data_IF_877285207625
#
_entry.id   IF_877285207625
#
_cell.length_a   1.000
_cell.length_b   1.000
_cell.length_c   1.000
_cell.angle_alpha   90.00
_cell.angle_beta   90.00
_cell.angle_gamma   90.00
#
_symmetry.space_group_name_H-M   'P 1'
#
loop_
_entity.id
_entity.type
_entity.pdbx_description
1 polymer ?
#
# COMPACT_ATOMS: atom_id res chain seq x y z
N UNK A 1 -69.85 -17.54 32.39
CA UNK A 1 -70.64 -16.55 31.97
C UNK A 1 -70.40 -16.05 30.48
N UNK A 2 -71.46 -16.43 29.68
CA UNK A 2 -71.62 -15.72 28.03
C UNK A 2 -70.20 -15.32 27.66
N UNK A 3 -70.39 -16.19 26.33
CA UNK A 3 -71.37 -16.13 24.72
C UNK A 3 -70.85 -14.55 24.33
N UNK A 4 -70.07 -14.52 23.27
CA UNK A 4 -70.17 -14.84 21.98
C UNK A 4 -70.78 -13.75 21.02
N UNK A 5 -69.60 -13.83 19.87
CA UNK A 5 -70.42 -13.55 18.34
C UNK A 5 -68.92 -12.33 17.93
N UNK A 6 -68.45 -13.61 16.65
CA UNK A 6 -68.47 -14.01 15.20
C UNK A 6 -69.39 -12.64 14.69
N UNK A 7 -68.77 -11.90 13.59
CA UNK A 7 -68.85 -11.75 12.11
C UNK A 7 -67.39 -11.27 11.72
N UNK A 8 -67.81 -11.96 10.35
CA UNK A 8 -67.05 -12.03 8.75
C UNK A 8 -67.28 -10.61 7.99
N UNK A 9 -66.52 -10.51 7.25
CA UNK A 9 -66.60 -10.17 5.97
C UNK A 9 -65.65 -9.42 4.76
N UNK A 10 -65.10 -9.56 3.96
CA UNK A 10 -64.44 -9.35 2.34
C UNK A 10 -63.81 -7.74 3.05
N UNK A 11 -62.00 -8.15 2.70
CA UNK A 11 -61.47 -7.36 1.20
C UNK A 11 -62.00 -6.33 0.66
N UNK A 12 -61.04 -5.30 0.69
CA UNK A 12 -60.55 -4.80 -0.95
C UNK A 12 -59.72 -3.67 -0.52
N UNK A 13 -58.29 -3.86 -0.51
CA UNK A 13 -57.38 -2.51 -1.28
C UNK A 13 -56.37 -1.59 -0.61
N UNK A 14 -55.24 -2.07 -1.20
CA UNK A 14 -54.02 -1.25 -1.08
C UNK A 14 -53.60 -0.17 -0.29
N UNK A 15 -52.73 -0.18 0.61
CA UNK A 15 -51.50 0.40 0.21
C UNK A 15 -50.56 0.46 1.49
N UNK A 16 -48.77 0.51 0.81
CA UNK A 16 -48.00 0.83 1.33
C UNK A 16 -47.47 0.49 2.77
N UNK A 17 -46.42 -0.73 2.93
CA UNK A 17 -45.17 -0.35 4.46
C UNK A 17 -44.31 -1.02 3.34
N UNK A 18 -43.37 0.07 3.69
CA UNK A 18 -41.96 -0.03 3.38
C UNK A 18 -41.22 0.17 4.89
N UNK A 19 -41.13 -0.77 5.68
CA UNK A 19 -40.04 -0.82 6.94
C UNK A 19 -38.67 -1.72 6.50
N UNK A 20 -37.61 -0.60 6.28
CA UNK A 20 -36.42 -1.44 5.48
C UNK A 20 -35.99 -2.02 6.63
N UNK A 21 -35.76 -3.18 6.99
CA UNK A 21 -35.03 -3.81 8.39
C UNK A 21 -33.99 -4.07 7.27
N UNK A 22 -32.69 -4.03 7.59
CA UNK A 22 -31.55 -3.78 6.78
C UNK A 22 -30.84 -5.18 7.31
N UNK A 23 -30.99 -6.14 6.53
CA UNK A 23 -29.92 -7.53 6.82
C UNK A 23 -28.52 -6.88 6.50
N UNK A 24 -27.53 -7.18 7.43
CA UNK A 24 -25.80 -7.32 7.12
C UNK A 24 -25.88 -8.22 5.74
N UNK A 25 -25.28 -7.67 4.91
CA UNK A 25 -24.68 -8.36 3.64
C UNK A 25 -23.55 -9.52 4.39
N UNK A 26 -24.15 -10.73 4.43
CA UNK A 26 -22.96 -12.05 4.30
C UNK A 26 -21.97 -11.54 3.19
N UNK A 27 -20.61 -11.29 3.88
CA UNK A 27 -19.46 -11.44 3.05
C UNK A 27 -19.39 -13.09 2.77
N UNK A 28 -19.39 -13.66 1.54
CA UNK A 28 -19.00 -14.58 1.17
C UNK A 28 -17.43 -14.86 1.16
N UNK A 29 -16.50 -15.23 1.90
CA UNK A 29 -15.52 -15.75 2.04
C UNK A 29 -15.81 -17.22 1.27
N UNK A 30 -15.17 -17.23 0.21
CA UNK A 30 -14.71 -18.45 -0.56
C UNK A 30 -13.81 -19.00 0.38
N UNK A 31 -14.42 -20.30 1.13
CA UNK A 31 -13.89 -20.83 2.44
C UNK A 31 -12.82 -22.03 1.13
N UNK A 32 -11.98 -22.24 0.39
CA UNK A 32 -11.53 -23.54 0.60
C UNK A 32 -10.67 -24.02 1.59
N UNK A 33 -11.40 -25.18 1.90
CA UNK A 33 -10.83 -26.12 3.31
C UNK A 33 -9.30 -26.48 2.43
N UNK A 34 -8.30 -26.07 2.38
CA UNK A 34 -7.44 -26.61 2.73
C UNK A 34 -7.14 -26.45 4.65
N UNK A 35 -7.57 -27.39 5.26
CA UNK A 35 -7.04 -27.97 6.85
C UNK A 35 -5.52 -28.08 6.46
N UNK A 36 -4.99 -27.01 6.41
CA UNK A 36 -3.35 -26.88 7.12
C UNK A 36 -3.50 -26.38 8.40
N UNK A 37 -3.09 -27.48 9.15
CA UNK A 37 -2.52 -27.30 10.85
C UNK A 37 -1.60 -26.26 10.70
N UNK A 38 -1.73 -25.59 11.98
CA UNK A 38 -0.82 -24.26 12.20
C UNK A 38 0.52 -24.75 12.54
N UNK A 39 1.39 -25.45 11.92
CA UNK A 39 2.80 -25.75 12.61
C UNK A 39 3.39 -24.13 11.75
N UNK A 40 3.31 -23.66 13.49
CA UNK A 40 4.16 -22.30 13.28
C UNK A 40 5.68 -22.76 12.72
N UNK A 41 5.91 -23.04 10.92
CA UNK A 41 7.35 -22.60 10.76
C UNK A 41 8.21 -21.63 11.53
N UNK A 42 9.05 -22.09 12.02
CA UNK A 42 10.08 -21.13 12.85
C UNK A 42 10.53 -20.38 11.91
N UNK A 43 10.35 -19.40 11.02
CA UNK A 43 10.95 -18.76 9.94
C UNK A 43 12.45 -18.07 9.67
N UNK A 44 13.36 -18.89 9.72
CA UNK A 44 14.71 -17.75 9.82
C UNK A 44 15.26 -16.93 9.31
N UNK A 45 14.80 -15.48 9.60
CA UNK A 45 15.31 -14.14 9.38
C UNK A 45 16.80 -14.03 9.49
N UNK A 46 17.71 -13.09 9.03
CA UNK A 46 19.14 -12.84 9.03
C UNK A 46 19.33 -12.58 10.19
N UNK A 47 19.93 -12.70 10.92
CA UNK A 47 20.64 -12.36 12.24
C UNK A 47 21.26 -10.73 11.68
N UNK A 48 21.06 -9.46 12.16
CA UNK A 48 21.33 -8.15 12.27
C UNK A 48 22.83 -8.21 12.53
N UNK A 49 23.52 -7.22 12.86
CA UNK A 49 24.66 -6.96 13.51
C UNK A 49 24.73 -6.19 14.04
N UNK A 50 26.00 -5.66 15.35
CA UNK A 50 26.18 -4.89 16.31
C UNK A 50 26.25 -3.50 16.02
N UNK A 51 25.28 -2.88 16.67
CA UNK A 51 25.34 -1.65 16.70
C UNK A 51 25.51 -0.32 18.03
N UNK A 52 26.28 0.46 17.72
CA UNK A 52 26.60 1.35 19.10
C UNK A 52 25.29 2.40 19.02
N UNK A 53 24.48 2.67 18.26
CA UNK A 53 23.27 3.35 18.67
C UNK A 53 22.32 2.79 19.05
N UNK A 54 21.72 3.67 20.61
CA UNK A 54 20.69 3.03 20.87
C UNK A 54 19.31 2.25 20.82
N UNK A 55 18.72 3.34 19.33
CA UNK A 55 17.70 2.74 18.86
C UNK A 55 18.50 2.90 17.29
N UNK A 56 17.62 2.32 16.41
CA UNK A 56 18.01 1.73 15.22
C UNK A 56 16.77 0.57 14.34
N UNK A 57 16.71 1.39 12.70
CA UNK A 57 15.43 0.58 11.98
C UNK A 57 16.60 0.61 10.73
N UNK A 58 16.02 -0.35 9.98
CA UNK A 58 15.99 -0.56 8.47
C UNK A 58 14.96 -0.78 8.06
N UNK A 59 14.15 -0.15 7.28
CA UNK A 59 12.87 -0.49 6.60
C UNK A 59 13.55 -0.12 4.70
N UNK A 60 12.64 -1.34 4.16
CA UNK A 60 12.21 -0.83 2.65
C UNK A 60 11.71 0.30 2.69
N UNK A 61 11.65 1.29 1.98
CA UNK A 61 11.20 2.80 1.33
C UNK A 61 9.82 2.58 0.75
N UNK A 62 9.58 1.42 -0.14
CA UNK A 62 8.50 1.13 -0.82
C UNK A 62 7.64 0.15 -0.24
N UNK A 63 7.52 -1.08 0.61
CA UNK A 63 6.99 -2.33 1.17
C UNK A 63 6.94 -1.55 2.31
N UNK A 64 7.69 -0.66 3.54
CA UNK A 64 7.43 -0.99 4.27
C UNK A 64 8.09 -2.04 5.82
N UNK A 65 8.33 -2.55 4.50
CA UNK A 65 9.44 -4.02 5.54
C UNK A 65 10.68 -3.84 6.10
N UNK A 66 10.29 -4.09 7.60
CA UNK A 66 11.47 -3.99 8.45
C UNK A 66 12.54 -5.03 7.99
N UNK A 67 13.49 -4.85 8.02
CA UNK A 67 15.09 -5.69 7.69
C UNK A 67 15.70 -6.11 8.73
N UNK A 68 15.72 -4.90 9.99
CA UNK A 68 16.63 -4.87 10.67
C UNK A 68 16.12 -3.68 11.88
N UNK A 69 15.75 -4.56 13.32
CA UNK A 69 15.20 -3.63 14.27
C UNK A 69 16.15 -3.74 15.84
N UNK A 70 16.24 -2.56 16.21
CA UNK A 70 17.10 -2.26 17.99
C UNK A 70 16.20 -1.41 18.48
N UNK A 71 15.33 -1.46 19.21
CA UNK A 71 14.46 -0.91 20.13
C UNK A 71 13.85 0.52 19.38
N UNK A 72 13.04 0.12 18.45
CA UNK A 72 12.77 0.78 17.55
C UNK A 72 11.44 1.71 17.80
N UNK A 73 10.85 1.09 18.81
CA UNK A 73 9.75 2.05 19.43
C UNK A 73 10.14 2.96 20.79
N UNK A 74 11.58 2.98 20.76
CA UNK A 74 12.06 3.62 22.35
C UNK A 74 11.90 5.12 21.81
N UNK A 75 11.55 5.88 22.81
CA UNK A 75 11.24 7.25 22.30
C UNK A 75 12.54 7.83 23.05
N UNK A 76 13.01 8.62 21.69
CA UNK A 76 13.92 9.21 21.63
C UNK A 76 14.09 10.88 20.91
N UNK A 77 15.04 11.87 21.68
CA UNK A 77 15.11 12.99 21.23
C UNK A 77 15.53 12.98 19.51
N UNK A 78 14.99 13.70 18.47
CA UNK A 78 14.75 13.48 17.37
C UNK A 78 16.35 14.26 16.65
N UNK A 79 16.30 15.71 17.73
CA UNK A 79 17.27 16.46 17.60
C UNK A 79 16.99 16.90 15.74
N UNK A 80 17.67 17.49 14.35
CA UNK A 80 17.26 18.22 13.63
C UNK A 80 16.97 16.97 12.22
N UNK A 81 16.94 15.88 12.63
CA UNK A 81 16.46 15.06 11.33
C UNK A 81 14.17 15.48 12.09
N UNK A 82 13.96 16.05 12.86
CA UNK A 82 12.79 16.89 13.01
C UNK A 82 12.24 17.38 11.38
N UNK A 83 13.31 17.78 10.70
CA UNK A 83 13.81 18.69 9.48
C UNK A 83 13.24 18.03 8.32
N UNK A 84 12.80 16.94 8.50
CA UNK A 84 11.97 15.77 7.76
C UNK A 84 10.70 16.06 7.35
N UNK A 85 10.20 15.89 8.55
CA UNK A 85 8.62 16.02 8.83
C UNK A 85 8.29 17.50 8.43
N UNK A 86 9.38 18.96 8.38
CA UNK A 86 8.99 20.14 8.24
C UNK A 86 9.10 20.22 6.86
N UNK A 87 10.27 19.66 6.07
CA UNK A 87 10.25 19.47 4.73
C UNK A 87 8.87 18.87 4.05
N UNK A 88 8.85 18.17 4.63
CA UNK A 88 7.37 16.97 3.97
C UNK A 88 5.96 18.21 4.46
N UNK A 89 5.97 18.27 5.55
CA UNK A 89 4.13 19.37 5.42
C UNK A 89 4.76 20.32 4.12
N UNK A 90 5.87 21.29 4.56
CA UNK A 90 5.71 22.28 3.20
C UNK A 90 5.21 21.90 2.15
N UNK A 91 6.10 20.77 1.76
CA UNK A 91 5.94 20.27 -0.13
C UNK A 91 4.64 19.99 0.22
N UNK A 92 3.83 19.37 1.08
CA UNK A 92 1.96 19.08 0.89
C UNK A 92 1.51 20.61 1.24
N UNK A 93 2.20 21.17 1.45
CA UNK A 93 1.04 22.61 2.07
C UNK A 93 1.38 24.63 1.21
N UNK A 94 2.21 24.19 0.61
CA UNK A 94 2.99 25.63 -0.18
C UNK A 94 3.45 24.96 -1.42
N UNK A 95 3.67 25.87 -2.64
CA UNK A 95 4.40 25.87 -3.75
C UNK A 95 5.62 26.00 -3.17
N UNK A 96 6.45 26.07 -3.99
CA UNK A 96 7.94 26.19 -4.34
C UNK A 96 8.04 27.38 -4.60
N UNK A 97 7.25 28.42 -5.38
CA UNK A 97 7.90 29.58 -5.33
C UNK A 97 6.99 30.39 -4.85
N UNK A 98 6.11 30.43 -3.51
CA UNK A 98 5.83 30.95 -2.52
C UNK A 98 7.51 31.74 -1.77
N UNK A 99 6.72 33.02 -1.47
CA UNK A 99 7.49 33.43 -0.85
C UNK A 99 7.81 33.72 0.93
N UNK A 100 8.57 33.08 1.17
CA UNK A 100 8.62 32.94 2.98
C UNK A 100 8.98 34.09 3.89
N UNK A 101 8.79 35.15 4.28
CA UNK A 101 8.86 35.87 5.33
C UNK A 101 9.54 36.37 6.72
N UNK A 102 10.93 36.23 6.77
CA UNK A 102 10.93 35.87 8.34
C UNK A 102 10.78 36.78 9.34
N UNK A 103 10.64 36.48 10.24
CA UNK A 103 10.08 37.45 11.80
C UNK A 103 11.08 37.70 12.47
N UNK A 104 10.76 38.31 13.42
CA UNK A 104 11.72 38.47 14.56
C UNK A 104 12.07 37.44 15.78
N UNK A 105 10.42 36.40 15.46
CA UNK A 105 11.00 35.46 16.37
C UNK A 105 11.07 34.30 15.61
N UNK A 106 11.17 34.34 14.24
CA UNK A 106 11.38 32.89 13.84
C UNK A 106 13.40 33.17 14.09
N UNK A 107 14.03 34.38 13.51
CA UNK A 107 15.10 34.73 13.32
C UNK A 107 15.85 34.38 14.69
N UNK A 108 15.07 34.52 16.24
CA UNK A 108 15.18 34.52 17.43
C UNK A 108 15.74 32.97 18.15
N UNK A 109 16.63 31.94 17.76
CA UNK A 109 17.50 30.66 17.45
C UNK A 109 18.15 30.73 18.87
N UNK A 110 18.66 29.41 19.53
CA UNK A 110 19.20 29.02 20.50
C UNK A 110 20.65 29.80 20.10
N UNK A 111 21.46 30.69 20.92
CA UNK A 111 23.28 30.66 20.14
C UNK A 111 24.18 29.66 20.37
N UNK A 112 25.00 29.55 19.11
CA UNK A 112 25.45 28.22 18.66
C UNK A 112 24.86 27.30 17.62
N UNK A 113 23.90 27.59 17.81
CA UNK A 113 22.72 26.61 17.25
C UNK A 113 22.50 26.74 15.51
N UNK A 114 22.69 25.55 14.32
CA UNK A 114 22.83 25.90 13.36
C UNK A 114 21.93 26.77 12.43
N UNK A 115 22.55 27.69 11.33
CA UNK A 115 21.52 28.74 10.88
C UNK A 115 22.26 29.15 9.51
N UNK A 116 22.13 29.66 8.65
CA UNK A 116 22.32 30.71 7.56
C UNK A 116 22.49 32.28 7.67
N UNK A 117 22.04 32.46 8.71
CA UNK A 117 22.02 34.20 9.08
C UNK A 117 20.89 34.87 8.60
N UNK A 118 20.07 34.46 8.66
CA UNK A 118 18.30 35.59 7.64
C UNK A 118 18.36 36.45 9.07
N UNK A 119 18.16 37.39 8.13
CA UNK A 119 17.52 38.94 8.91
C UNK A 119 16.30 39.16 9.08
N UNK A 120 15.35 39.66 10.06
CA UNK A 120 14.14 39.60 10.52
C UNK A 120 13.77 40.24 9.18
N UNK A 121 12.68 40.51 8.86
CA UNK A 121 12.31 40.99 7.42
C UNK A 121 12.67 40.32 6.09
N UNK A 122 13.59 39.39 6.21
CA UNK A 122 14.22 38.93 4.88
C UNK A 122 13.21 37.92 4.14
N UNK A 123 13.63 38.08 2.97
CA UNK A 123 12.51 37.08 2.47
C UNK A 123 13.36 36.20 1.64
N UNK A 124 12.68 34.77 1.04
CA UNK A 124 13.29 33.63 0.66
C UNK A 124 12.27 32.86 -0.09
N UNK A 125 12.24 32.65 -1.34
CA UNK A 125 11.36 31.43 -1.72
C UNK A 125 11.04 29.65 -1.21
N UNK A 126 10.15 29.43 -0.75
CA UNK A 126 10.11 28.16 -0.37
C UNK A 126 11.02 27.34 -0.68
N UNK A 127 11.28 26.87 -2.33
CA UNK A 127 12.59 26.17 -2.70
C UNK A 127 13.99 26.37 -2.12
N UNK A 128 14.04 27.80 -1.52
CA UNK A 128 15.82 28.26 -1.03
C UNK A 128 15.37 27.76 0.69
N UNK A 129 14.35 28.06 0.99
CA UNK A 129 14.10 27.83 2.34
C UNK A 129 14.38 26.37 2.67
N UNK A 130 13.67 25.58 1.76
CA UNK A 130 14.17 23.81 1.67
C UNK A 130 15.47 23.42 1.80
N UNK A 131 15.94 24.02 0.62
CA UNK A 131 17.76 23.53 0.48
C UNK A 131 17.98 24.03 1.72
N UNK A 132 18.06 25.36 2.41
CA UNK A 132 18.67 25.82 3.65
C UNK A 132 18.23 24.54 4.53
N UNK A 133 16.93 24.18 4.87
CA UNK A 133 16.23 23.16 6.33
C UNK A 133 17.48 22.03 5.84
N UNK A 134 17.25 21.33 4.57
CA UNK A 134 17.95 20.31 4.61
C UNK A 134 19.77 19.93 4.36
N UNK A 135 20.25 21.01 3.81
CA UNK A 135 21.45 20.95 3.44
C UNK A 135 22.25 21.58 4.24
N UNK A 136 21.65 23.06 5.23
CA UNK A 136 22.81 23.57 6.30
C UNK A 136 21.83 23.70 7.46
N UNK A 137 20.73 22.83 7.57
CA UNK A 137 20.35 22.74 9.16
C UNK A 137 19.62 23.81 9.73
N UNK A 138 19.36 24.84 8.99
CA UNK A 138 19.12 26.30 9.19
C UNK A 138 17.91 26.34 10.61
N UNK A 139 18.10 26.25 11.49
CA UNK A 139 17.10 26.34 12.44
C UNK A 139 15.54 27.98 12.47
N UNK A 140 16.58 29.07 11.78
CA UNK A 140 15.96 29.89 11.99
C UNK A 140 14.95 30.29 10.63
N UNK A 141 15.26 29.49 9.52
CA UNK A 141 14.40 29.14 8.41
C UNK A 141 13.43 27.79 8.04
N UNK A 142 13.59 26.93 9.81
CA UNK A 142 12.56 25.99 9.89
C UNK A 142 11.62 27.05 10.70
N UNK A 143 11.82 27.53 11.34
CA UNK A 143 10.71 28.22 12.21
C UNK A 143 9.74 29.97 11.15
N UNK A 144 11.04 29.91 10.51
CA UNK A 144 9.68 31.17 9.33
C UNK A 144 8.72 29.89 7.91
N UNK A 145 9.30 28.90 7.83
CA UNK A 145 8.44 28.06 7.16
C UNK A 145 7.22 27.85 8.41
N UNK A 146 7.42 27.62 9.38
CA UNK A 146 6.24 26.74 10.17
C UNK A 146 5.08 28.00 10.66
N UNK A 147 5.83 29.57 10.51
CA UNK A 147 4.83 30.62 10.36
C UNK A 147 4.50 30.90 9.46
N UNK A 148 5.03 30.80 8.13
CA UNK A 148 4.38 30.66 7.14
C UNK A 148 3.04 29.77 6.55
N UNK A 149 3.38 28.96 7.37
CA UNK A 149 2.40 27.38 6.51
C UNK A 149 1.03 27.79 7.86
N UNK A 150 1.30 27.83 9.01
CA UNK A 150 0.35 27.46 10.64
C UNK A 150 0.04 28.88 11.55
N UNK A 151 0.52 29.98 10.80
CA UNK A 151 0.37 31.76 11.44
C UNK A 151 1.96 31.49 12.85
N UNK A 152 2.23 30.21 13.28
CA UNK A 152 2.90 30.11 14.29
C UNK A 152 3.53 28.91 14.69
N UNK A 153 4.79 29.26 15.24
CA UNK A 153 5.74 27.83 15.20
C UNK A 153 5.14 26.70 15.76
N UNK A 154 4.19 27.39 16.77
CA UNK A 154 3.35 26.47 18.24
C UNK A 154 2.18 25.55 17.42
N UNK A 155 1.73 26.47 16.63
CA UNK A 155 0.48 25.51 15.42
C UNK A 155 0.67 24.83 14.13
N UNK A 156 2.60 25.30 14.24
CA UNK A 156 2.94 24.34 12.89
C UNK A 156 3.90 22.82 13.81
N UNK A 157 3.75 23.02 14.96
CA UNK A 157 4.36 21.60 16.43
C UNK A 157 3.15 20.78 16.22
N UNK A 158 1.85 21.73 16.35
CA UNK A 158 0.49 20.84 16.29
C UNK A 158 0.58 19.49 14.96
N UNK A 159 0.46 20.58 13.99
CA UNK A 159 0.03 20.18 12.78
C UNK A 159 1.27 18.88 12.04
N UNK A 160 2.48 19.11 12.54
CA UNK A 160 3.64 18.15 12.57
C UNK A 160 3.12 16.78 13.32
N UNK A 161 2.57 17.07 14.72
CA UNK A 161 2.41 15.86 15.75
C UNK A 161 0.81 15.17 15.20
N UNK A 162 0.49 16.38 14.28
CA UNK A 162 -1.04 15.31 13.40
C UNK A 162 -0.80 14.91 12.50
N UNK A 163 0.25 15.33 11.43
CA UNK A 163 0.59 14.58 10.47
C UNK A 163 1.35 13.22 10.81
N UNK A 164 1.86 12.92 12.30
CA UNK A 164 2.79 12.13 12.09
C UNK A 164 1.76 10.99 12.89
N UNK A 165 0.71 11.13 13.58
CA UNK A 165 -0.28 10.36 14.19
C UNK A 165 -0.59 9.98 12.59
N UNK A 166 -1.45 10.71 11.35
CA UNK A 166 -2.01 9.94 9.87
C UNK A 166 -1.01 9.01 9.40
N UNK A 167 0.38 9.46 9.59
CA UNK A 167 1.11 8.43 9.23
C UNK A 167 1.32 6.96 9.51
N UNK A 168 0.51 6.47 10.73
CA UNK A 168 0.39 5.98 11.74
C UNK A 168 1.72 5.45 13.24
N UNK A 169 2.31 6.97 13.14
CA UNK A 169 3.24 7.06 14.71
C UNK A 169 2.61 7.28 15.92
N UNK A 170 2.80 6.49 16.56
CA UNK A 170 2.12 6.53 17.79
C UNK A 170 3.57 6.57 19.17
N UNK A 171 5.12 6.82 18.55
CA UNK A 171 6.14 7.09 19.49
C UNK A 171 6.35 8.84 19.27
N UNK A 172 5.90 9.79 18.64
CA UNK A 172 6.09 11.05 18.48
C UNK A 172 5.38 11.80 18.49
N UNK A 173 6.03 12.79 18.84
CA UNK A 173 5.57 13.92 19.42
C UNK A 173 6.79 15.45 18.90
N UNK A 174 6.37 16.42 18.04
CA UNK A 174 6.83 17.34 17.88
C UNK A 174 6.40 18.68 18.63
N UNK A 175 7.63 19.50 18.87
CA UNK A 175 7.15 21.22 20.27
C UNK A 175 7.63 21.96 19.14
N UNK A 176 8.01 21.27 18.15
CA UNK A 176 8.80 23.19 17.32
C UNK A 176 9.37 22.40 16.10
N UNK A 177 9.76 22.95 14.83
CA UNK A 177 9.78 23.29 13.60
C UNK A 177 11.07 22.60 13.34
N UNK A 178 12.37 22.64 14.35
CA UNK A 178 14.06 22.72 13.95
C UNK A 178 14.39 21.55 14.75
N UNK A 179 13.90 20.92 15.59
CA UNK A 179 14.69 20.28 16.26
C UNK A 179 15.56 20.48 17.64
N UNK A 180 15.13 22.04 17.67
CA UNK A 180 16.09 22.08 19.23
C UNK A 180 15.20 21.34 19.90
N UNK A 181 16.00 21.70 21.33
CA UNK A 181 15.74 20.36 22.73
C UNK A 181 14.60 21.04 23.33
N UNK A 182 13.60 19.73 23.41
CA UNK A 182 12.76 20.30 24.44
C UNK A 182 11.83 18.89 24.52
N UNK A 183 11.27 18.87 26.26
CA UNK A 183 11.14 17.71 26.61
C UNK A 183 10.48 16.88 26.12
N UNK A 184 9.25 18.03 25.29
CA UNK A 184 8.20 17.05 25.04
C UNK A 184 8.68 16.67 23.15
N UNK A 185 9.59 16.81 22.75
CA UNK A 185 10.25 16.77 21.48
C UNK A 185 10.88 15.47 21.28
N UNK A 186 10.03 14.53 20.94
CA UNK A 186 10.15 12.53 20.51
C UNK A 186 9.96 12.62 19.79
N UNK A 187 10.67 11.22 18.97
CA UNK A 187 9.92 10.54 18.04
C UNK A 187 10.66 8.95 18.87
N UNK A 188 10.33 7.89 17.72
CA UNK A 188 11.07 6.65 17.71
C UNK A 188 11.72 6.08 16.14
N UNK A 189 12.58 5.37 15.99
CA UNK A 189 13.07 4.78 14.89
C UNK A 189 12.02 4.41 14.35
N UNK A 190 11.14 4.13 14.31
CA UNK A 190 9.88 3.41 13.86
C UNK A 190 9.27 4.26 13.06
N UNK A 191 8.63 5.57 13.72
CA UNK A 191 8.08 6.73 13.50
C UNK A 191 8.81 7.69 12.26
N UNK A 192 10.57 7.14 12.89
CA UNK A 192 11.05 8.43 11.77
C UNK A 192 10.73 7.79 10.58
N UNK A 193 11.03 6.26 10.14
CA UNK A 193 10.92 5.91 9.11
C UNK A 193 9.79 5.64 8.08
N UNK A 194 9.09 5.57 8.93
CA UNK A 194 7.27 5.92 8.73
C UNK A 194 7.50 7.45 7.73
N UNK A 195 7.95 8.22 8.74
CA UNK A 195 7.86 9.94 8.30
C UNK A 195 9.10 9.85 7.20
N UNK A 196 10.00 9.14 6.76
CA UNK A 196 10.68 9.41 6.00
C UNK A 196 10.56 8.44 4.47
N UNK A 197 9.46 7.79 4.54
CA UNK A 197 8.97 6.84 3.85
C UNK A 197 7.81 7.63 3.24
N UNK A 198 6.96 8.03 3.92
CA UNK A 198 6.07 9.41 3.47
C UNK A 198 6.62 10.34 2.55
N UNK A 199 8.09 11.23 3.30
CA UNK A 199 8.95 12.34 2.26
C UNK A 199 9.53 11.29 1.29
N UNK A 200 9.79 11.08 1.20
CA UNK A 200 10.11 9.90 0.14
C UNK A 200 9.00 9.38 -1.40
N UNK A 201 8.14 9.49 -0.94
CA UNK A 201 7.11 9.52 -2.06
C UNK A 201 7.17 11.20 -2.43
N UNK A 202 7.50 12.28 -2.36
CA UNK A 202 7.59 13.41 -3.53
C UNK A 202 8.99 13.55 -3.64
N UNK A 203 8.67 13.49 -5.34
CA UNK A 203 10.17 13.65 -5.99
C UNK A 203 10.78 15.20 -5.66
N UNK A 204 10.51 15.84 -5.30
CA UNK A 204 11.34 17.14 -5.07
C UNK A 204 11.92 16.87 -3.62
N UNK A 205 11.51 16.51 -2.90
CA UNK A 205 11.74 15.87 -1.56
C UNK A 205 13.43 15.25 -1.99
N UNK A 206 13.18 13.83 -2.85
CA UNK A 206 14.55 13.60 -3.22
C UNK A 206 15.32 14.50 -4.10
N UNK A 207 15.27 15.30 -4.89
CA UNK A 207 16.11 15.96 -5.36
C UNK A 207 16.58 16.81 -4.36
N UNK A 208 15.86 17.12 -3.37
CA UNK A 208 16.54 18.30 -2.26
C UNK A 208 17.54 17.64 -1.42
N UNK A 209 16.64 16.48 -0.32
CA UNK A 209 17.84 15.93 0.10
C UNK A 209 19.29 15.20 -0.51
N UNK A 210 19.02 14.35 -1.86
CA UNK A 210 20.11 14.37 -2.42
C UNK A 210 21.45 15.47 -3.23
N UNK A 211 21.10 16.80 -2.85
CA UNK A 211 21.77 18.01 -3.32
C UNK A 211 22.66 17.76 -1.90
N UNK A 212 24.00 18.00 -2.91
CA UNK A 212 25.52 18.24 -1.97
C UNK A 212 25.97 19.64 -1.46
N UNK A 213 25.52 20.24 -2.71
CA UNK A 213 25.77 21.69 -2.76
C UNK A 213 24.54 22.94 -3.67
N UNK A 214 24.24 23.71 -2.95
CA UNK A 214 23.11 24.78 -3.70
C UNK A 214 23.59 26.05 -3.23
N UNK A 215 22.97 27.06 -4.14
CA UNK A 215 23.71 28.58 -3.77
C UNK A 215 22.21 29.19 -3.81
N UNK A 216 21.87 29.83 -2.11
CA UNK A 216 20.99 30.91 -2.76
C UNK A 216 21.70 32.00 -3.30
N UNK A 217 20.39 33.04 -3.94
CA UNK A 217 20.78 34.19 -4.42
C UNK A 217 20.71 35.36 -3.29
N UNK A 218 20.62 36.27 -4.22
CA UNK A 218 20.74 37.82 -3.08
C UNK A 218 18.85 37.80 -2.89
N UNK A 219 18.86 38.52 -2.10
CA UNK A 219 17.61 38.65 -0.99
C UNK A 219 17.18 40.28 -1.18
N UNK A 220 16.17 40.47 -0.69
CA UNK A 220 15.81 41.96 -0.68
C UNK A 220 16.81 42.42 0.60
N UNK A 221 17.38 42.04 1.53
CA UNK A 221 17.90 42.47 2.91
C UNK A 221 19.64 42.00 2.84
N UNK A 222 19.63 41.16 2.19
CA UNK A 222 20.91 40.34 1.95
C UNK A 222 21.92 40.47 0.18
N UNK A 223 22.34 41.21 -0.34
CA UNK A 223 23.47 41.52 -1.57
C UNK A 223 24.15 40.52 -2.04
N UNK A 224 24.96 39.70 -1.45
CA UNK A 224 25.25 38.57 -1.22
C UNK A 224 25.33 36.67 -1.33
N UNK A 225 25.41 36.06 -1.96
CA UNK A 225 24.91 34.60 -2.61
C UNK A 225 25.15 34.43 -0.95
N UNK A 226 24.73 32.86 -0.80
CA UNK A 226 24.82 32.10 0.55
C UNK A 226 24.89 30.75 -0.41
N UNK A 227 25.80 30.23 0.44
CA UNK A 227 26.62 28.72 -0.36
C UNK A 227 26.38 27.94 0.91
N UNK A 228 25.45 26.80 0.31
CA UNK A 228 24.64 25.79 1.44
C UNK A 228 25.62 24.71 0.49
N UNK A 229 26.04 23.37 1.64
CA UNK A 229 26.88 22.42 1.71
C UNK A 229 25.94 21.58 2.40
N UNK A 230 25.63 19.74 1.85
CA UNK A 230 24.58 19.10 2.55
C UNK A 230 25.82 18.91 3.86
N UNK A 231 25.43 18.52 4.92
CA UNK A 231 26.01 18.24 5.91
C UNK A 231 26.36 16.92 6.28
N UNK A 232 25.19 15.95 5.36
CA UNK A 232 25.22 14.60 5.28
C UNK A 232 26.74 13.82 4.77
N UNK A 233 27.70 13.02 6.05
CA UNK A 233 28.90 13.02 5.16
C UNK A 233 29.20 12.00 4.21
N UNK A 234 28.12 10.62 3.93
CA UNK A 234 27.79 10.25 3.13
C UNK A 234 27.42 10.47 1.52
N UNK A 235 27.45 11.51 1.52
CA UNK A 235 27.25 12.34 0.28
C UNK A 235 28.61 12.72 -0.23
N UNK A 236 29.54 13.34 0.56
CA UNK A 236 30.77 14.02 0.61
C UNK A 236 32.23 13.38 0.61
N UNK A 237 32.37 12.29 -0.51
CA UNK A 237 33.53 11.80 -0.43
C UNK A 237 34.97 12.23 -0.14
N UNK A 238 35.10 13.57 -1.17
CA UNK A 238 36.11 14.12 -1.22
C UNK A 238 36.54 14.40 0.25
N UNK A 239 35.89 15.01 0.96
CA UNK A 239 35.57 15.50 2.23
C UNK A 239 35.77 14.74 3.24
N UNK A 240 35.01 13.05 3.83
CA UNK A 240 34.91 12.08 4.21
C UNK A 240 34.84 11.20 3.26
N UNK A 241 36.20 10.62 2.81
CA UNK A 241 36.38 9.80 2.21
C UNK A 241 35.90 8.56 3.34
N UNK A 242 36.22 8.27 4.64
CA UNK A 242 35.60 6.88 5.45
C UNK A 242 34.51 6.94 5.75
N UNK A 243 33.06 7.35 4.94
CA UNK A 243 32.39 7.52 5.37
C UNK A 243 31.82 7.57 3.83
N UNK A 244 32.37 7.33 2.90
CA UNK A 244 31.45 7.39 1.28
C UNK A 244 30.74 6.24 0.43
N UNK A 245 29.87 6.46 0.68
CA UNK A 245 28.86 4.96 0.46
C UNK A 245 27.79 5.23 -1.19
N UNK A 246 28.58 4.36 -1.60
CA UNK A 246 28.43 4.43 -3.15
C UNK A 246 26.47 4.78 -3.52
N UNK A 247 25.80 3.62 -2.76
CA UNK A 247 24.48 3.87 -2.66
C UNK A 247 23.81 4.96 -1.88
N UNK A 248 24.35 5.74 -1.03
CA UNK A 248 23.65 6.81 -0.61
C UNK A 248 23.45 7.87 -1.14
N UNK A 249 21.73 8.15 -0.96
CA UNK A 249 20.78 9.15 -1.81
C UNK A 249 20.29 10.19 -1.32
N UNK A 250 21.01 10.31 0.21
CA UNK A 250 20.61 11.25 0.74
C UNK A 250 19.74 10.99 2.24
N UNK A 251 19.39 11.69 3.33
CA UNK A 251 19.29 11.88 4.57
C UNK A 251 18.93 12.98 5.12
N UNK A 252 19.21 12.88 6.45
CA UNK A 252 19.62 14.48 7.52
C UNK A 252 19.92 13.50 8.65
N UNK A 253 20.95 14.81 9.14
CA UNK A 253 21.85 14.45 10.51
C UNK A 253 21.23 15.90 11.40
N UNK A 254 21.45 14.95 12.84
CA UNK A 254 21.22 15.41 13.49
C UNK A 254 22.37 15.77 15.23
N UNK A 255 22.28 16.25 15.90
CA UNK A 255 22.60 16.73 17.44
C UNK A 255 22.12 17.84 18.30
N UNK A 256 22.15 17.04 19.43
CA UNK A 256 21.80 18.01 20.25
C UNK A 256 22.92 16.80 21.69
N UNK A 257 23.34 18.17 23.04
CA UNK A 257 24.02 16.89 23.70
C UNK A 257 22.70 16.17 24.11
N UNK A 258 21.23 16.19 24.33
CA UNK A 258 20.25 15.46 25.32
C UNK A 258 19.96 14.18 23.96
N UNK A 259 19.75 14.72 22.70
CA UNK A 259 19.66 13.86 21.36
C UNK A 259 21.01 12.89 21.38
N UNK A 260 22.38 13.01 21.42
CA UNK A 260 23.27 12.92 21.04
C UNK A 260 23.22 13.07 19.10
N UNK A 261 24.06 11.88 18.77
CA UNK A 261 23.82 11.96 17.57
C UNK A 261 22.77 11.21 16.50
N UNK A 262 21.66 11.75 15.83
CA UNK A 262 20.79 10.82 15.02
C UNK A 262 21.41 10.92 13.69
N UNK A 263 20.72 10.13 12.90
CA UNK A 263 20.95 9.87 11.35
C UNK A 263 20.03 9.28 10.66
N UNK A 264 19.12 10.06 9.83
CA UNK A 264 18.40 9.24 8.85
C UNK A 264 19.04 9.23 7.76
N UNK A 265 19.28 8.11 6.80
CA UNK A 265 19.86 8.10 5.55
C UNK A 265 19.16 6.88 4.79
N UNK A 266 18.91 7.50 3.65
CA UNK A 266 18.44 6.96 2.32
C UNK A 266 19.36 6.45 1.36
N UNK A 267 19.22 4.93 0.94
CA UNK A 267 20.26 4.84 0.27
C UNK A 267 19.35 3.10 -0.96
N UNK A 268 20.39 3.26 -2.19
CA UNK A 268 19.48 2.43 -3.03
C UNK A 268 20.55 1.53 -3.68
N UNK A 269 20.23 0.42 -4.03
CA UNK A 269 20.90 -0.42 -4.50
C UNK A 269 19.72 -1.13 -5.74
N UNK A 270 19.83 -1.25 -6.84
CA UNK A 270 19.41 -1.65 -8.02
C UNK A 270 17.50 -1.19 -7.25
N UNK A 271 17.03 -2.42 -7.26
CA UNK A 271 15.45 -2.17 -7.12
C UNK A 271 15.05 -1.45 -5.78
N UNK A 272 15.97 -2.10 -4.63
CA UNK A 272 15.92 -2.43 -2.89
C UNK A 272 16.34 -0.40 -2.70
N UNK A 273 15.14 -0.09 -2.58
CA UNK A 273 15.36 1.23 -1.70
C UNK A 273 15.59 1.56 -0.17
N UNK A 274 16.49 1.73 0.88
CA UNK A 274 16.58 1.52 2.42
C UNK A 274 16.13 2.65 3.13
N UNK A 275 15.74 2.85 4.04
CA UNK A 275 15.75 4.26 5.15
C UNK A 275 16.22 3.30 6.66
N UNK A 276 17.28 4.42 6.61
CA UNK A 276 18.16 3.84 7.98
C UNK A 276 17.93 4.84 8.38
N UNK A 277 17.56 4.67 10.11
CA UNK A 277 17.55 5.34 11.12
C UNK A 277 18.42 4.84 12.33
N UNK A 278 19.40 6.00 12.94
CA UNK A 278 19.80 5.55 14.16
C UNK A 278 20.13 7.08 14.97
N UNK A 279 19.41 6.17 16.21
CA UNK A 279 19.20 7.02 17.23
C UNK A 279 20.10 7.68 18.39
N UNK A 280 20.36 8.35 19.23
CA UNK A 280 21.23 8.00 20.41
C UNK A 280 22.75 7.83 20.13
N UNK A 281 22.98 7.89 19.07
CA UNK A 281 24.53 7.21 18.80
C UNK A 281 25.54 8.26 19.92
N UNK A 282 26.86 7.84 19.82
CA UNK A 282 28.16 8.09 20.48
C UNK A 282 28.56 8.86 19.55
N UNK A 283 29.45 9.79 19.59
CA UNK A 283 29.96 10.68 18.92
C UNK A 283 31.11 10.26 18.35
N UNK A 284 31.12 10.51 16.94
CA UNK A 284 32.46 9.99 16.32
C UNK A 284 33.99 9.91 16.82
N UNK A 285 33.95 10.32 18.17
CA UNK A 285 35.47 11.31 18.76
C UNK A 285 35.51 10.22 19.70
N UNK A 286 34.59 9.34 20.07
CA UNK A 286 34.63 9.00 21.61
C UNK A 286 34.56 7.18 21.64
N UNK A 287 33.80 6.62 20.56
CA UNK A 287 34.47 5.13 20.50
C UNK A 287 34.72 5.16 18.32
N UNK A 288 34.88 3.83 17.88
CA UNK A 288 35.06 3.20 16.64
C UNK A 288 33.90 2.89 15.82
N UNK A 289 32.98 2.87 16.87
CA UNK A 289 31.50 2.95 15.92
C UNK A 289 30.68 4.49 16.39
N UNK A 290 29.96 5.14 15.13
CA UNK A 290 29.31 5.91 15.32
C UNK A 290 28.54 5.99 14.57
N UNK A 291 27.56 6.70 14.33
CA UNK A 291 26.05 6.68 13.55
C UNK A 291 26.41 6.21 12.22
N UNK A 292 27.60 7.32 11.26
CA UNK A 292 27.82 6.76 10.25
C UNK A 292 28.38 5.46 10.22
N UNK A 293 29.37 5.13 10.62
CA UNK A 293 29.62 3.47 10.99
C UNK A 293 28.34 2.37 10.75
N UNK A 294 27.72 2.74 11.95
CA UNK A 294 26.58 2.01 12.22
C UNK A 294 25.24 2.15 10.97
N UNK A 295 25.13 3.36 10.36
CA UNK A 295 25.06 2.95 9.49
C UNK A 295 25.08 2.03 8.17
N UNK A 296 26.28 2.33 7.58
CA UNK A 296 26.78 1.93 6.76
C UNK A 296 26.55 0.11 6.87
N UNK A 297 27.41 -0.39 8.54
CA UNK A 297 26.82 -2.08 8.55
C UNK A 297 25.57 -2.06 8.45
N UNK A 298 24.12 -1.38 8.81
CA UNK A 298 22.92 -1.79 8.88
C UNK A 298 22.63 -1.78 7.36
N UNK A 299 22.94 -0.97 6.92
CA UNK A 299 22.79 -1.11 4.91
C UNK A 299 23.12 -1.69 4.13
N UNK A 300 24.64 -2.38 4.55
CA UNK A 300 25.06 -3.64 3.83
C UNK A 300 24.46 -4.80 4.18
N UNK A 301 24.00 -4.89 5.87
CA UNK A 301 22.94 -5.74 6.38
C UNK A 301 21.68 -6.08 5.45
N UNK A 302 21.53 -5.51 5.27
CA UNK A 302 20.17 -5.01 4.87
C UNK A 302 20.03 -5.61 2.65
N UNK A 303 21.53 -4.39 2.06
CA UNK A 303 21.61 -5.20 0.97
C UNK A 303 22.20 -6.80 0.29
N UNK A 304 22.80 -6.96 1.33
CA UNK A 304 23.74 -8.11 1.15
C UNK A 304 22.96 -9.66 1.74
N UNK A 305 21.90 -9.62 2.80
CA UNK A 305 21.23 -10.96 3.26
C UNK A 305 20.10 -10.51 2.87
N UNK A 306 18.99 -9.73 1.69
CA UNK A 306 17.97 -9.79 0.88
C UNK A 306 17.90 -10.01 -0.17
N UNK A 307 17.22 -10.20 -1.40
CA UNK A 307 16.78 -10.04 -2.49
C UNK A 307 15.20 -9.77 -2.99
N UNK A 308 15.38 -9.06 -3.78
CA UNK A 308 13.93 -8.50 -4.20
C UNK A 308 13.66 -9.13 -5.63
N UNK A 309 12.43 -9.69 -5.68
CA UNK A 309 11.69 -10.10 -6.62
C UNK A 309 10.92 -9.14 -7.43
N UNK A 310 10.98 -8.91 -8.58
CA UNK A 310 9.87 -8.02 -8.98
C UNK A 310 8.50 -8.25 -9.75
N UNK A 311 7.82 -7.95 -9.20
CA UNK A 311 6.46 -8.53 -9.25
C UNK A 311 5.79 -8.01 -10.91
N UNK A 312 6.28 -8.26 -11.97
CA UNK A 312 5.37 -7.33 -13.42
C UNK A 312 4.55 -9.07 -14.17
N UNK A 313 3.37 -8.53 -14.82
CA UNK A 313 2.81 -9.36 -15.65
C UNK A 313 3.23 -10.43 -16.13
N UNK A 314 4.24 -10.19 -16.78
CA UNK A 314 5.49 -11.28 -17.78
C UNK A 314 6.04 -12.19 -17.12
N UNK A 315 6.50 -12.02 -16.51
CA UNK A 315 7.85 -12.85 -15.81
C UNK A 315 7.49 -14.31 -14.80
N UNK A 316 6.10 -13.77 -13.95
CA UNK A 316 5.91 -14.77 -13.02
C UNK A 316 4.92 -15.82 -12.84
N UNK A 317 4.61 -16.19 -13.75
CA UNK A 317 3.55 -17.54 -14.13
C UNK A 317 2.12 -16.76 -12.95
N UNK A 318 1.79 -15.91 -13.22
CA UNK A 318 1.02 -15.59 -12.41
C UNK A 318 -0.36 -16.11 -12.71
N UNK A 319 -0.32 -17.35 -12.68
CA UNK A 319 -1.74 -18.54 -12.35
C UNK A 319 -2.10 -17.87 -11.28
N UNK A 320 -3.04 -16.65 -11.26
CA UNK A 320 -3.99 -16.65 -10.67
C UNK A 320 -4.60 -17.56 -10.20
N UNK A 321 -5.27 -18.34 -9.60
CA UNK A 321 -5.76 -19.70 -9.15
C UNK A 321 -7.29 -19.25 -9.60
N UNK A 322 -7.38 -19.84 -11.13
CA UNK A 322 -8.34 -19.89 -12.37
C UNK A 322 -9.92 -19.96 -11.55
N UNK A 323 -10.03 -19.56 -10.17
CA UNK A 323 -11.43 -19.23 -9.59
C UNK A 323 -12.05 -17.83 -9.89
N UNK A 324 -12.49 -17.99 -11.22
CA UNK A 324 -13.62 -17.18 -11.91
C UNK A 324 -13.62 -16.00 -12.73
N UNK A 325 -11.96 -15.70 -12.38
CA UNK A 325 -11.46 -13.85 -12.97
C UNK A 325 -10.62 -14.28 -14.16
N UNK A 326 -10.01 -15.09 -14.80
CA UNK A 326 -9.32 -15.41 -15.64
C UNK A 326 -9.39 -16.35 -16.49
N UNK A 327 -10.24 -16.60 -17.24
CA UNK A 327 -10.41 -17.42 -17.96
C UNK A 327 -9.44 -17.44 -19.19
N UNK A 328 -8.55 -17.86 -19.85
CA UNK A 328 -7.86 -17.79 -21.03
C UNK A 328 -8.57 -17.80 -22.44
N UNK A 329 -10.15 -17.02 -22.13
CA UNK A 329 -11.45 -16.92 -23.24
C UNK A 329 -12.02 -15.74 -23.17
N UNK A 330 -11.74 -14.92 -22.26
CA UNK A 330 -12.08 -13.46 -22.20
C UNK A 330 -11.10 -12.62 -23.26
N UNK A 331 -12.04 -11.83 -23.64
CA UNK A 331 -11.09 -10.66 -25.05
C UNK A 331 -10.68 -9.54 -24.31
N UNK A 332 -11.07 -9.56 -23.25
CA UNK A 332 -10.27 -8.57 -22.16
C UNK A 332 -9.03 -8.94 -21.61
N UNK A 333 -8.78 -10.26 -21.86
CA UNK A 333 -7.29 -10.68 -21.45
C UNK A 333 -6.51 -11.61 -22.49
N UNK A 334 -7.09 -11.11 -23.67
CA UNK A 334 -5.24 -10.82 -24.36
C UNK A 334 -3.77 -10.33 -23.95
N UNK A 335 -3.24 -11.53 -23.57
CA UNK A 335 -1.35 -10.93 -23.14
C UNK A 335 -0.93 -9.54 -23.91
N UNK A 336 -1.29 -9.10 -25.09
CA UNK A 336 -0.82 -8.28 -25.54
C UNK A 336 -1.67 -7.03 -25.54
N UNK A 337 -3.26 -7.19 -25.19
CA UNK A 337 -4.37 -6.14 -25.24
C UNK A 337 -5.16 -6.00 -23.73
N UNK A 338 -4.84 -6.47 -23.07
CA UNK A 338 -5.44 -6.72 -21.94
C UNK A 338 -5.74 -5.32 -20.99
N UNK A 339 -6.78 -4.62 -20.99
CA UNK A 339 -7.55 -3.44 -19.92
C UNK A 339 -6.87 -3.96 -18.13
N UNK A 340 -6.72 -4.66 -18.03
CA UNK A 340 -6.29 -5.57 -16.68
C UNK A 340 -4.56 -5.90 -16.95
N UNK A 341 -3.78 -5.34 -15.59
CA UNK A 341 -2.56 -5.23 -15.40
C UNK A 341 -2.20 -5.23 -14.01
N UNK A 342 -0.81 -5.77 -13.92
CA UNK A 342 -0.37 -5.38 -12.32
C UNK A 342 0.90 -4.28 -12.59
N UNK A 343 0.41 -3.58 -11.34
CA UNK A 343 1.64 -2.75 -11.73
C UNK A 343 2.76 -2.61 -11.51
N UNK A 344 3.62 -1.95 -12.52
CA UNK A 344 5.20 -2.58 -12.86
C UNK A 344 6.44 -2.51 -11.84
N UNK A 345 5.74 -1.75 -10.66
CA UNK A 345 6.97 -1.17 -10.44
C UNK A 345 6.61 -2.30 -8.61
N UNK A 346 6.02 -2.80 -8.30
CA UNK A 346 5.73 -3.59 -7.10
C UNK A 346 6.88 -4.66 -6.89
N UNK A 347 7.66 -4.97 -5.90
CA UNK A 347 8.41 -6.22 -5.83
C UNK A 347 8.33 -6.60 -4.23
N UNK A 348 8.85 -7.72 -4.18
CA UNK A 348 8.91 -8.56 -2.85
C UNK A 348 9.98 -8.36 -2.36
N UNK A 349 10.56 -8.21 -1.14
CA UNK A 349 12.04 -8.76 -0.68
C UNK A 349 12.00 -9.85 0.50
N UNK A 350 12.63 -10.88 -0.03
CA UNK A 350 13.26 -12.26 0.85
C UNK A 350 14.18 -12.17 1.16
N UNK A 351 14.94 -13.03 2.53
CA UNK A 351 16.03 -13.62 2.60
C UNK A 351 16.70 -14.42 1.21
N UNK A 352 17.64 -14.50 0.88
CA UNK A 352 18.50 -14.54 -0.18
C UNK A 352 18.95 -16.01 -0.32
N UNK A 353 18.13 -17.19 0.34
CA UNK A 353 17.91 -18.42 0.39
C UNK A 353 16.19 -18.97 -0.26
N UNK A 354 14.90 -17.54 0.31
CA UNK A 354 13.56 -17.76 -0.02
C UNK A 354 13.63 -17.69 -1.19
N UNK A 355 12.68 -18.74 -1.51
CA UNK A 355 12.12 -18.55 -2.95
C UNK A 355 10.97 -17.74 -3.18
N UNK A 356 10.70 -16.93 -3.83
CA UNK A 356 9.02 -16.15 -3.92
C UNK A 356 7.88 -17.26 -3.73
N UNK A 357 8.12 -18.50 -4.00
CA UNK A 357 6.89 -19.48 -4.21
C UNK A 357 6.65 -19.74 -2.75
N UNK A 358 7.94 -19.38 -1.70
CA UNK A 358 6.92 -19.72 -0.06
C UNK A 358 6.74 -18.69 0.35
N UNK A 359 6.77 -17.49 -0.13
CA UNK A 359 5.66 -16.63 0.47
C UNK A 359 4.25 -16.64 0.16
N UNK A 360 3.60 -16.49 0.83
CA UNK A 360 2.19 -16.46 0.71
C UNK A 360 1.58 -15.40 -0.36
N UNK A 361 0.82 -15.42 -0.80
CA UNK A 361 0.03 -14.50 -1.90
C UNK A 361 -1.67 -14.44 -1.67
N UNK A 362 -2.09 -13.47 -1.18
CA UNK A 362 -3.16 -13.16 -0.97
C UNK A 362 -3.23 -11.88 -1.93
N UNK A 363 -4.89 -11.84 -2.78
CA UNK A 363 -5.32 -10.80 -4.03
C UNK A 363 -6.83 -10.55 -2.84
N UNK A 364 -6.39 -9.24 -3.51
CA UNK A 364 -7.98 -7.98 -2.54
C UNK A 364 -8.28 -7.43 -4.03
N UNK A 365 -9.65 -7.66 -4.12
CA UNK A 365 -9.90 -6.93 -5.50
C UNK A 365 -10.95 -5.53 -4.34
N UNK A 366 -11.41 -4.31 -4.69
CA UNK A 366 -11.69 -3.68 -4.10
C UNK A 366 -13.43 -3.51 -5.03
N UNK A 367 -14.47 -3.74 -4.63
CA UNK A 367 -15.86 -3.80 -4.54
C UNK A 367 -15.85 -2.26 -4.86
N UNK A 368 -16.95 -2.34 -6.16
CA UNK A 368 -17.49 -0.96 -6.58
C UNK A 368 -16.66 0.10 -6.48
N UNK A 369 -15.54 0.04 -7.49
CA UNK A 369 -14.01 0.99 -7.32
C UNK A 369 -15.79 1.95 -8.89
N UNK A 370 -15.20 3.66 -8.57
CA UNK A 370 -15.98 4.19 -9.66
C UNK A 370 -14.34 4.09 -10.63
N UNK A 371 -14.58 3.80 -12.01
CA UNK A 371 -13.75 3.67 -12.87
C UNK A 371 -13.52 5.16 -13.82
N UNK A 372 -12.25 5.37 -13.26
CA UNK A 372 -12.21 6.86 -14.56
C UNK A 372 -11.06 6.69 -15.15
N UNK A 373 -11.57 7.68 -16.41
CA UNK A 373 -10.99 7.16 -17.78
C UNK A 373 -9.01 7.28 -17.54
N UNK A 374 -8.41 6.34 -18.40
CA UNK A 374 -7.34 5.78 -17.89
C UNK A 374 -6.92 3.97 -16.74
N UNK A 375 -5.59 5.15 -16.08
CA UNK A 375 -5.14 3.31 -15.47
C UNK A 375 -6.20 3.87 -13.77
N UNK A 376 -6.58 2.40 -13.58
CA UNK A 376 -7.78 2.51 -12.25
C UNK A 376 -6.89 1.77 -11.37
N UNK A 377 -6.71 1.87 -10.14
CA UNK A 377 -6.30 0.46 -8.91
C UNK A 377 -7.56 0.00 -8.84
N UNK A 378 -7.52 -1.09 -9.00
CA UNK A 378 -9.14 -2.23 -8.65
C UNK A 378 -8.61 -3.08 -7.37
N UNK A 379 -7.22 -3.29 -7.09
CA UNK A 379 -6.81 -3.81 -5.79
C UNK A 379 -5.52 -3.77 -5.61
N UNK A 380 -5.09 -5.42 -5.11
CA UNK A 380 -3.53 -5.54 -4.65
C UNK A 380 -3.65 -7.04 -4.15
N UNK A 381 -2.01 -6.76 -5.35
CA UNK A 381 -1.34 -8.39 -4.26
C UNK A 381 -0.62 -8.35 -3.06
N UNK A 382 -0.66 -9.12 -2.01
CA UNK A 382 -0.19 -8.76 -1.31
C UNK A 382 0.59 -10.24 -0.82
N UNK A 383 2.03 -10.22 -0.35
CA UNK A 383 2.84 -11.25 -0.46
C UNK A 383 3.25 -11.46 1.50
N UNK A 384 2.83 -12.42 1.59
CA UNK A 384 3.68 -12.39 3.06
C UNK A 384 4.42 -13.73 3.61
N UNK A 385 5.63 -13.79 4.03
CA UNK A 385 6.36 -14.65 4.67
C UNK A 385 6.57 -14.39 5.84
N UNK A 386 6.50 -15.14 6.82
CA UNK A 386 7.23 -15.59 8.34
C UNK A 386 6.30 -14.61 9.21
N UNK A 387 4.56 -14.57 8.67
CA UNK A 387 4.09 -13.87 9.90
C UNK A 387 4.17 -11.98 8.86
N UNK A 388 5.08 -11.76 8.66
CA UNK A 388 5.26 -10.13 8.15
C UNK A 388 5.06 -10.30 6.36
N UNK A 389 4.04 -8.83 6.13
CA UNK A 389 4.21 -8.49 4.81
C UNK A 389 5.82 -8.38 3.98
N UNK A 390 6.07 -8.67 3.09
CA UNK A 390 7.33 -8.35 2.05
C UNK A 390 7.05 -8.18 1.24
N UNK A 391 6.10 -7.52 0.93
CA UNK A 391 6.07 -6.90 -0.79
C UNK A 391 4.29 -6.88 -1.08
N UNK A 392 4.22 -6.05 -1.98
CA UNK A 392 2.85 -5.71 -2.70
C UNK A 392 2.94 -5.34 -4.15
N UNK A 393 2.07 -5.28 -4.71
CA UNK A 393 1.37 -4.93 -6.47
C UNK A 393 0.46 -4.36 -6.41
N UNK A 394 0.05 -3.45 -7.18
CA UNK A 394 -1.42 -3.00 -7.65
C UNK A 394 -1.75 -3.59 -8.89
N UNK A 395 -3.26 -3.74 -8.83
CA UNK A 395 -3.47 -4.59 -9.91
C UNK A 395 -4.34 -3.36 -10.68
N UNK A 396 -3.91 -2.80 -12.02
CA UNK A 396 -4.50 -1.41 -12.61
C UNK A 396 -5.54 -2.35 -13.91
N UNK A 397 -6.49 -1.73 -13.77
CA UNK A 397 -7.53 -1.70 -14.67
C UNK A 397 -7.73 -0.23 -15.81
N UNK A 398 -7.26 -0.56 -16.49
CA UNK A 398 -7.15 0.46 -17.89
C UNK A 398 -8.37 0.54 -18.76
N UNK A 399 -9.30 1.90 -18.52
CA UNK A 399 -10.66 2.18 -19.39
C UNK A 399 -10.31 3.02 -20.60
N UNK A 400 -10.06 2.27 -21.27
CA UNK A 400 -9.77 3.04 -22.73
C UNK A 400 -11.37 3.11 -23.73
N UNK A 401 -11.13 4.57 -23.91
CA UNK A 401 -12.52 3.96 -24.53
C UNK A 401 -12.81 3.34 -26.11
N UNK A 402 -14.20 2.85 -26.40
CA UNK A 402 -14.38 1.35 -26.98
C UNK A 402 -13.17 0.26 -27.59
N UNK A 403 -13.07 -0.47 -26.89
CA UNK A 403 -13.53 -1.65 -27.18
C UNK A 403 -14.43 -2.27 -28.42
N UNK A 404 -14.07 -1.68 -29.62
CA UNK A 404 -14.71 -2.01 -30.90
C UNK A 404 -14.35 -3.38 -30.84
N UNK A 405 -15.65 -3.81 -31.76
CA UNK A 405 -16.39 -5.15 -31.51
C UNK A 405 -15.55 -5.90 -32.75
N UNK A 406 -14.86 -5.29 -33.72
CA UNK A 406 -14.48 -5.20 -34.97
C UNK A 406 -12.98 -5.91 -34.95
N UNK A 407 -12.51 -6.45 -33.70
CA UNK A 407 -11.44 -7.45 -33.94
C UNK A 407 -11.83 -9.33 -34.38
N UNK A 408 -13.33 -9.49 -35.24
CA UNK A 408 -13.33 -11.14 -35.60
C UNK A 408 -12.52 -10.97 -36.64
N UNK A 409 -11.23 -12.24 -36.64
CA UNK A 409 -10.31 -12.28 -37.81
C UNK A 409 -9.69 -11.12 -38.71
N UNK A 410 -8.41 -11.50 -38.06
CA UNK A 410 -6.98 -11.48 -39.07
C UNK A 410 -6.55 -12.60 -39.20
N UNK A 411 -7.12 -13.83 -39.23
CA UNK A 411 -5.73 -15.52 -39.35
C UNK A 411 -4.76 -15.14 -40.43
N UNK A 412 -3.96 -15.17 -39.81
CA UNK A 412 -2.66 -14.41 -40.61
C UNK A 412 -2.19 -16.25 -41.37
N UNK A 413 -2.90 -16.29 -42.72
CA UNK A 413 -2.97 -17.63 -43.41
C UNK A 413 -1.83 -18.55 -43.50
N UNK A 414 -0.67 -18.40 -42.88
CA UNK A 414 0.64 -19.05 -43.14
C UNK A 414 1.33 -19.80 -41.85
N UNK A 415 0.21 -20.05 -40.70
CA UNK A 415 1.39 -21.20 -39.85
C UNK A 415 0.18 -22.18 -38.97
N UNK A 416 -0.45 -22.68 -40.50
CA UNK A 416 -1.14 -23.99 -40.03
C UNK A 416 -0.69 -25.59 -40.19
N UNK A 417 0.80 -25.50 -40.13
CA UNK A 417 1.17 -26.94 -39.80
C UNK A 417 0.78 -27.73 -38.02
N UNK A 418 1.00 -27.41 -37.45
CA UNK A 418 0.73 -28.16 -36.41
C UNK A 418 0.07 -27.48 -35.20
N UNK A 419 -1.29 -27.12 -35.59
CA UNK A 419 -2.39 -26.77 -34.99
C UNK A 419 -3.56 -28.30 -34.59
N UNK A 420 -3.82 -28.86 -33.28
CA UNK A 420 -4.30 -30.38 -32.96
C UNK A 420 -5.93 -29.72 -33.10
N UNK A 421 -6.45 -28.60 -32.88
CA UNK A 421 -7.99 -27.91 -33.16
C UNK A 421 -8.50 -27.93 -34.70
N UNK A 422 -6.92 -27.28 -35.47
CA UNK A 422 -7.40 -27.50 -36.62
C UNK A 422 -7.80 -28.80 -37.32
N UNK A 423 -7.67 -30.06 -37.15
CA UNK A 423 -7.50 -31.64 -37.34
C UNK A 423 -8.68 -32.09 -36.79
N UNK A 424 -9.30 -31.39 -35.68
CA UNK A 424 -10.64 -31.82 -34.60
C UNK A 424 -11.82 -30.90 -35.35
N UNK A 425 -11.40 -30.21 -36.21
CA UNK A 425 -12.86 -29.10 -36.60
C UNK A 425 -12.71 -30.21 -37.97
N UNK A 426 -12.16 -30.40 -39.17
CA UNK A 426 -12.18 -30.87 -40.10
C UNK A 426 -12.30 -32.09 -39.96
N UNK A 427 -12.34 -33.08 -38.67
CA UNK A 427 -13.14 -34.20 -39.28
C UNK A 427 -14.61 -34.00 -38.69
N UNK A 428 -14.58 -33.20 -37.81
CA UNK A 428 -16.66 -32.90 -37.16
C UNK A 428 -17.31 -32.32 -38.92
N UNK A 429 -16.96 -32.31 -40.01
CA UNK A 429 -18.00 -32.14 -41.19
C UNK A 429 -17.89 -33.44 -42.31
N UNK A 430 -18.26 -34.09 -41.54
CA UNK A 430 -18.82 -35.50 -42.62
C UNK A 430 -20.58 -34.96 -41.90
N UNK A 431 -21.39 -34.89 -43.04
CA UNK A 431 -22.49 -35.29 -43.15
C UNK A 431 -23.25 -36.36 -42.89
N UNK A 432 -23.39 -36.85 -41.66
CA UNK A 432 -24.10 -38.01 -41.42
C UNK A 432 -25.61 -37.77 -41.51
N UNK A 433 -26.59 -37.64 -42.65
CA UNK A 433 -27.82 -37.74 -42.87
C UNK A 433 -28.39 -38.81 -41.64
N UNK A 434 -28.62 -38.28 -40.74
CA UNK A 434 -29.36 -39.09 -39.60
C UNK A 434 -31.17 -39.71 -40.25
N UNK A 435 -31.24 -40.91 -39.83
CA UNK A 435 -32.52 -41.41 -40.73
C UNK A 435 -33.20 -41.29 -39.95
N UNK A 436 -34.46 -40.54 -40.89
CA UNK A 436 -35.99 -40.15 -40.29
C UNK A 436 -36.83 -41.18 -39.32
N UNK A 437 -36.68 -42.38 -39.81
CA UNK A 437 -36.85 -43.55 -38.35
C UNK A 437 -36.23 -43.07 -36.47
N UNK A 438 -35.07 -42.33 -36.76
CA UNK A 438 -34.33 -42.30 -34.89
C UNK A 438 -34.71 -41.12 -34.84
N UNK A 439 -35.32 -40.40 -35.50
CA UNK A 439 -36.01 -38.96 -35.08
C UNK A 439 -37.71 -39.47 -34.54
N UNK A 440 -38.22 -40.27 -35.28
CA UNK A 440 -39.67 -41.06 -34.94
C UNK A 440 -39.20 -41.50 -33.46
N UNK A 441 -38.50 -42.42 -33.43
CA UNK A 441 -38.03 -43.02 -32.30
C UNK A 441 -37.84 -42.50 -31.01
N UNK A 442 -37.23 -41.30 -31.09
CA UNK A 442 -36.92 -39.99 -30.04
C UNK A 442 -38.42 -39.65 -29.73
N UNK A 443 -38.81 -38.87 -30.64
CA UNK A 443 -40.44 -39.11 -30.38
C UNK A 443 -41.36 -39.82 -29.49
N UNK A 444 -41.20 -41.13 -30.19
CA UNK A 444 -42.11 -42.09 -29.42
C UNK A 444 -41.46 -41.92 -27.59
N UNK A 445 -39.94 -41.86 -27.35
CA UNK A 445 -40.24 -41.84 -26.20
C UNK A 445 -40.51 -40.65 -25.12
N UNK A 446 -40.11 -39.47 -25.99
CA UNK A 446 -40.89 -37.98 -24.99
C UNK A 446 -42.32 -38.29 -24.92
N UNK A 447 -43.01 -39.17 -25.73
CA UNK A 447 -44.58 -39.61 -25.41
C UNK A 447 -45.13 -40.52 -24.18
N UNK A 448 -44.11 -41.57 -24.41
CA UNK A 448 -44.23 -42.17 -22.97
C UNK A 448 -43.47 -42.10 -21.86
N UNK A 449 -42.77 -41.08 -21.36
CA UNK A 449 -42.69 -40.38 -20.41
C UNK A 449 -43.38 -39.27 -20.58
N UNK A 450 -43.83 -38.56 -21.21
CA UNK A 450 -45.69 -37.65 -20.64
C UNK A 450 -46.60 -38.21 -20.62
N UNK A 451 -46.86 -39.99 -20.93
CA UNK A 451 -47.84 -40.66 -20.20
C UNK A 451 -47.47 -41.45 -18.59
N UNK A 452 -46.23 -41.44 -18.67
CA UNK A 452 -46.09 -42.06 -17.15
C UNK A 452 -45.81 -40.82 -16.29
N UNK A 453 -45.98 -39.51 -16.86
CA UNK A 453 -45.80 -38.62 -15.78
C UNK A 453 -47.14 -37.93 -15.16
N UNK A 454 -48.13 -38.51 -16.29
CA UNK A 454 -49.63 -38.15 -16.08
C UNK A 454 -50.28 -39.33 -15.22
N UNK A 455 -49.31 -40.58 -15.53
CA UNK A 455 -49.82 -41.73 -14.75
C UNK A 455 -49.42 -41.63 -13.46
N UNK A 456 -48.58 -41.10 -12.81
CA UNK A 456 -48.12 -40.83 -11.73
C UNK A 456 -48.72 -39.85 -10.97
N UNK A 457 -49.18 -38.30 -11.55
CA UNK A 457 -50.20 -36.95 -11.21
C UNK A 457 -51.49 -38.05 -10.86
N UNK A 458 -52.23 -38.58 -11.36
CA UNK A 458 -53.19 -38.92 -11.55
C UNK A 458 -53.36 -40.06 -10.00
N UNK A 459 -52.87 -40.88 -9.51
CA UNK A 459 -52.23 -41.77 -9.09
C UNK A 459 -52.01 -41.10 -7.61
N UNK A 460 -51.44 -40.23 -7.41
CA UNK A 460 -50.80 -38.82 -6.20
C UNK A 460 -52.53 -38.22 -5.94
N UNK A 461 -53.47 -37.98 -7.22
CA UNK A 461 -54.58 -37.31 -7.04
C UNK A 461 -55.61 -38.62 -5.89
N UNK A 462 -55.41 -39.61 -6.40
CA UNK A 462 -56.17 -40.94 -5.86
C UNK A 462 -56.07 -40.95 -4.53
N UNK A 463 -54.69 -40.64 -3.79
CA UNK A 463 -54.11 -41.32 -2.42
C UNK A 463 -54.77 -39.83 -2.09
N UNK A 464 -55.34 -38.59 -2.04
CA UNK A 464 -55.47 -37.89 -1.54
C UNK A 464 -56.81 -37.52 -1.74
N UNK A 465 -57.80 -38.30 -1.86
CA UNK A 465 -59.43 -38.51 -2.09
C UNK A 465 -59.50 -39.65 -0.95
N UNK A 466 -58.35 -40.95 -0.68
CA UNK A 466 -58.73 -42.10 0.33
C UNK A 466 -58.33 -41.17 2.13
N UNK A 467 -57.71 -40.02 1.98
CA UNK A 467 -57.54 -39.53 3.46
C UNK A 467 -58.11 -38.52 4.02
N UNK A 468 -59.70 -38.28 2.76
CA UNK A 468 -60.36 -37.43 2.63
C UNK A 468 -61.98 -38.03 3.68
N UNK A 469 -61.64 -39.53 3.32
CA UNK A 469 -62.56 -40.69 3.45
C UNK A 469 -62.61 -41.28 4.84
N UNK A 470 -61.63 -40.96 5.71
CA UNK A 470 -61.21 -41.35 6.50
C UNK A 470 -61.51 -40.74 8.32
N UNK A 471 -61.55 -39.47 7.48
CA UNK A 471 -61.29 -38.36 8.89
C UNK A 471 -62.73 -37.98 8.98
N UNK A 472 -63.53 -38.49 8.01
CA UNK A 472 -65.16 -37.95 8.59
C UNK A 472 -65.72 -38.80 9.20
N UNK A 473 -65.18 -40.10 9.72
CA UNK A 473 -65.68 -41.28 10.32
C UNK A 473 -65.19 -41.64 11.88
N UNK A 474 -64.52 -40.45 12.44
CA UNK A 474 -64.22 -40.19 13.73
C UNK A 474 -64.34 -38.65 14.50
N UNK A 475 -65.76 -37.86 13.95
CA UNK A 475 -65.90 -36.95 14.40
C UNK A 475 -67.43 -37.11 15.29
N UNK A 476 -67.89 -38.21 14.92
CA UNK A 476 -69.28 -38.73 15.88
C UNK A 476 -69.25 -39.54 16.96
N UNK A 477 -68.15 -39.90 17.20
CA UNK A 477 -68.26 -40.90 18.25
C UNK A 477 -67.06 -40.28 19.62
N UNK A 478 -67.46 -39.43 20.57
CA UNK A 478 -67.06 -38.48 21.34
C UNK A 478 -67.50 -37.08 21.57
N UNK A 479 -68.88 -36.59 22.33
CA UNK A 479 -69.08 -37.50 23.78
C UNK A 479 -70.53 -36.33 23.54
N UNK A 480 -71.94 -36.66 24.45
CA UNK A 480 -71.88 -36.83 25.36
C UNK A 480 -71.07 -35.86 26.49
#
# INVERSE_FOLDING_TARGET
MKRKKIFRVATLVLLFSVLMTTIPAQTTSANSKNKSASQSTKVNWPKGPSVGADSAIVMDAKTGLILYSKNIHKKQYPASITKIMTTLLALENCSLSETVSFSKTAVNIESGSTHIGIKAGEQLSMQDSLYAIMLNSANEVSNGVAEHISGSISEFAKLMTKRAKELGCEDTHFANANGLHDDNHYTSAYDMALISKAALQNSTFRSITQTRRYTIGSTNLEKTKRYMSNHHQMLNPVKYPQYAYEYCIGGKTGFTNKARNTLVTFAKKGDMELICVVLKSSPPNVLPNNQYTDTIKLLNFGFENYTTYNINSQSNGLSLDSSQLFTRYNPLFDKNSSSLQVSGDGYVILPNKVKLSEATKTVTVVKNTELKDGSNVIGSIVYNYGGKQVGHTDIIYNKSASVSLDTSHKINKNDTSDNPLVNLFNNATTSHKVSPLLILAIVLIIIVILVIALIILFQVKKQSFSHRSYRRRNIFRKRF
#
